data_IF_041692322407
#
_entry.id   IF_041692322407
#
_cell.length_a   1.000
_cell.length_b   1.000
_cell.length_c   1.000
_cell.angle_alpha   90.00
_cell.angle_beta   90.00
_cell.angle_gamma   90.00
#
_symmetry.space_group_name_H-M   'P 1'
#
loop_
_entity.id
_entity.type
_entity.pdbx_description
1 polymer ?
#
# COMPACT_ATOMS: atom_id res chain seq x y z
N UNK A 1 -24.44 -37.35 -22.38
CA UNK A 1 -24.60 -36.25 -21.72
C UNK A 1 -24.00 -35.03 -21.65
N UNK A 2 -24.17 -34.25 -23.09
CA UNK A 2 -23.01 -33.25 -23.08
C UNK A 2 -23.47 -31.65 -22.79
N UNK A 3 -22.60 -31.53 -21.49
CA UNK A 3 -22.04 -30.31 -20.90
C UNK A 3 -21.87 -29.28 -22.14
N UNK A 4 -22.86 -28.44 -22.33
CA UNK A 4 -22.71 -27.42 -22.85
C UNK A 4 -22.21 -26.31 -21.80
N UNK A 5 -20.25 -26.24 -22.18
CA UNK A 5 -19.70 -25.07 -21.37
C UNK A 5 -20.10 -24.14 -21.91
N UNK A 6 -20.62 -23.02 -21.72
CA UNK A 6 -21.29 -21.42 -22.20
C UNK A 6 -20.39 -21.07 -21.69
N UNK A 7 -18.76 -20.39 -22.60
CA UNK A 7 -18.00 -19.59 -21.94
C UNK A 7 -18.76 -18.28 -22.06
N UNK A 8 -19.52 -17.88 -20.37
CA UNK A 8 -19.99 -16.59 -20.57
C UNK A 8 -18.79 -16.35 -20.11
N UNK A 9 -18.52 -14.71 -20.51
CA UNK A 9 -17.46 -14.21 -19.78
C UNK A 9 -18.29 -13.22 -18.53
N UNK A 10 -18.54 -13.32 -17.45
CA UNK A 10 -18.91 -12.89 -16.58
C UNK A 10 -18.53 -11.79 -16.40
N UNK A 11 -19.37 -9.69 -16.69
CA UNK A 11 -19.18 -8.89 -16.80
C UNK A 11 -20.05 -8.58 -14.84
N UNK A 12 -19.21 -7.94 -13.72
CA UNK A 12 -19.42 -7.52 -12.67
C UNK A 12 -19.34 -6.19 -12.62
N UNK A 13 -20.57 -5.38 -12.41
CA UNK A 13 -20.57 -4.08 -11.75
C UNK A 13 -20.79 -4.03 -10.31
N UNK A 14 -19.40 -3.43 -10.17
CA UNK A 14 -19.34 -3.14 -8.44
C UNK A 14 -18.44 -1.67 -7.99
N UNK A 15 -18.96 -1.15 -6.63
CA UNK A 15 -18.24 -0.48 -6.23
C UNK A 15 -17.38 -0.65 -5.48
N UNK A 16 -16.96 -2.33 -4.77
CA UNK A 16 -16.45 -3.03 -4.11
C UNK A 16 -15.29 -3.31 -5.08
N UNK A 17 -14.36 -2.70 -4.08
CA UNK A 17 -12.90 -3.01 -4.86
C UNK A 17 -12.16 -4.31 -4.39
N UNK A 18 -12.83 -4.84 -3.45
CA UNK A 18 -12.64 -6.28 -2.38
C UNK A 18 -12.52 -7.15 -2.93
N UNK A 19 -14.23 -7.29 -3.80
CA UNK A 19 -14.75 -8.11 -4.94
C UNK A 19 -14.11 -8.12 -6.42
N UNK A 20 -13.89 -6.83 -6.62
CA UNK A 20 -13.30 -6.61 -7.75
C UNK A 20 -11.55 -7.59 -7.60
N UNK A 21 -10.75 -6.86 -6.86
CA UNK A 21 -9.78 -7.52 -6.39
C UNK A 21 -9.32 -9.39 -6.32
N UNK A 22 -10.63 -10.18 -5.65
CA UNK A 22 -10.56 -11.34 -5.59
C UNK A 22 -11.04 -11.76 -7.12
N UNK A 23 -11.97 -11.63 -7.98
CA UNK A 23 -12.84 -12.40 -8.99
C UNK A 23 -12.47 -11.37 -10.43
N UNK A 24 -11.93 -10.55 -10.37
CA UNK A 24 -11.95 -9.67 -11.54
C UNK A 24 -10.22 -9.89 -12.67
N UNK A 25 -9.72 -10.29 -13.52
CA UNK A 25 -8.97 -9.98 -14.21
C UNK A 25 -8.33 -8.69 -14.71
N UNK A 26 -9.87 -8.16 -15.57
CA UNK A 26 -9.64 -6.91 -16.23
C UNK A 26 -11.05 -6.28 -15.22
N UNK A 27 -10.30 -4.92 -15.10
CA UNK A 27 -10.76 -4.21 -14.80
C UNK A 27 -11.41 -2.67 -15.78
N UNK A 28 -12.59 -2.28 -15.96
CA UNK A 28 -12.95 -0.71 -15.99
C UNK A 28 -13.40 0.44 -15.24
N UNK A 29 -12.86 1.28 -14.95
CA UNK A 29 -13.28 2.22 -14.06
C UNK A 29 -13.79 3.46 -15.12
N UNK A 30 -15.16 3.81 -14.34
CA UNK A 30 -16.17 4.53 -14.92
C UNK A 30 -16.69 5.76 -13.89
N UNK A 31 -16.34 6.87 -14.44
CA UNK A 31 -16.46 7.96 -14.03
C UNK A 31 -17.57 9.16 -14.49
N UNK A 32 -18.68 9.70 -14.10
CA UNK A 32 -19.45 10.61 -14.43
C UNK A 32 -19.84 9.81 -16.41
N UNK A 33 -20.19 8.57 -16.43
CA UNK A 33 -20.48 7.94 -17.33
C UNK A 33 -19.15 7.78 -18.53
N UNK A 34 -18.06 8.14 -18.22
CA UNK A 34 -16.83 8.02 -19.10
C UNK A 34 -15.60 7.08 -18.64
N UNK A 35 -15.37 6.00 -19.50
CA UNK A 35 -14.50 5.10 -19.11
C UNK A 35 -13.60 5.93 -18.79
N UNK A 36 -12.56 6.35 -17.42
CA UNK A 36 -11.90 6.74 -17.09
C UNK A 36 -10.01 6.26 -17.02
N UNK A 37 -10.45 5.09 -16.50
CA UNK A 37 -9.26 3.62 -16.55
C UNK A 37 -9.70 2.40 -17.32
N UNK A 38 -8.63 1.52 -17.38
CA UNK A 38 -8.68 0.24 -17.96
C UNK A 38 -7.61 -0.42 -18.21
N UNK A 39 -7.77 -1.99 -17.36
CA UNK A 39 -6.40 -2.54 -17.41
C UNK A 39 -6.57 -3.88 -16.86
N UNK A 40 -5.60 -4.78 -16.92
CA UNK A 40 -5.58 -5.86 -15.92
C UNK A 40 -5.70 -5.11 -13.93
N UNK A 41 -6.06 -6.24 -13.08
CA UNK A 41 -6.79 -6.03 -12.02
C UNK A 41 -5.06 -5.74 -10.86
N UNK A 42 -4.28 -6.40 -11.43
CA UNK A 42 -2.66 -6.17 -10.99
C UNK A 42 -2.30 -4.68 -11.09
N UNK A 43 -2.11 -4.36 -12.22
CA UNK A 43 -1.59 -2.98 -12.99
C UNK A 43 -2.78 -1.85 -12.22
N UNK A 44 -3.68 -1.61 -12.53
CA UNK A 44 -4.76 -0.68 -11.99
C UNK A 44 -4.23 -0.99 -10.16
N UNK A 45 -4.73 -1.88 -9.55
CA UNK A 45 -4.20 -1.87 -8.30
C UNK A 45 -3.05 -1.31 -7.77
N UNK A 46 -1.59 -1.88 -8.86
CA UNK A 46 -0.16 -1.60 -8.48
C UNK A 46 0.19 0.12 -9.02
N UNK A 47 -0.66 0.67 -9.78
CA UNK A 47 0.12 1.67 -11.06
C UNK A 47 -1.46 2.55 -11.50
N UNK A 48 -2.50 2.86 -10.49
CA UNK A 48 -3.81 3.53 -11.14
C UNK A 48 -3.00 4.67 -11.47
N UNK A 49 -3.58 4.91 -13.35
CA UNK A 49 -3.24 6.37 -13.15
C UNK A 49 -4.70 7.66 -13.46
N UNK A 50 -5.31 7.49 -12.57
CA UNK A 50 -6.56 8.03 -12.95
C UNK A 50 -6.77 8.37 -11.41
N UNK A 51 -7.05 9.78 -10.95
CA UNK A 51 -7.29 9.86 -9.62
C UNK A 51 -8.47 9.54 -9.06
N UNK A 52 -9.47 9.49 -9.65
CA UNK A 52 -11.02 8.54 -8.96
C UNK A 52 -10.29 7.02 -8.89
N UNK A 53 -9.38 6.37 -9.57
CA UNK A 53 -9.09 5.22 -9.45
C UNK A 53 -8.73 4.88 -7.99
N UNK A 54 -7.04 6.21 -8.12
CA UNK A 54 -6.45 5.96 -6.78
C UNK A 54 -7.78 6.41 -5.67
N UNK A 55 -8.51 7.34 -5.56
CA UNK A 55 -9.51 7.58 -4.84
C UNK A 55 -9.90 6.34 -4.25
N UNK A 56 -10.55 5.39 -4.97
CA UNK A 56 -11.00 3.88 -4.81
C UNK A 56 -10.14 3.18 -4.29
N UNK A 57 -9.09 2.97 -4.54
CA UNK A 57 -7.97 2.20 -4.11
C UNK A 57 -7.07 2.65 -3.00
N UNK A 58 -7.29 3.84 -2.55
CA UNK A 58 -6.70 4.38 -0.87
C UNK A 58 -7.76 3.55 -0.21
N UNK A 59 -9.17 3.76 -0.39
CA UNK A 59 -10.04 2.57 1.13
C UNK A 59 -9.21 1.08 1.27
N UNK A 60 -9.20 0.70 0.36
CA UNK A 60 -8.87 -0.93 -0.08
C UNK A 60 -8.01 -1.44 0.20
N UNK A 61 -6.33 -1.01 -0.04
CA UNK A 61 -5.07 -0.59 -0.46
C UNK A 61 -4.43 -0.50 1.29
N UNK A 62 -5.50 -0.12 2.17
CA UNK A 62 -5.12 0.44 3.58
C UNK A 62 -4.43 1.65 3.89
N UNK A 63 -4.97 2.61 2.82
CA UNK A 63 -3.73 3.73 3.24
C UNK A 63 -4.34 4.71 4.46
N UNK A 64 -5.27 4.33 5.37
CA UNK A 64 -6.23 4.34 6.93
C UNK A 64 -4.91 3.51 8.07
N UNK A 65 -4.39 5.00 8.56
CA UNK A 65 -3.63 4.47 9.43
C UNK A 65 -4.23 4.18 11.00
N UNK A 66 -4.42 2.94 11.24
CA UNK A 66 -5.29 2.22 12.32
C UNK A 66 -5.50 3.74 13.70
N UNK A 67 -6.77 3.31 14.08
CA UNK A 67 -7.47 4.57 14.69
C UNK A 67 -6.28 5.06 15.98
N UNK A 68 -6.03 3.51 16.60
CA UNK A 68 -5.23 3.29 17.79
C UNK A 68 -4.06 4.01 17.55
N UNK A 69 -3.52 4.11 16.60
CA UNK A 69 -1.92 4.79 16.02
C UNK A 69 -2.20 6.36 15.49
N UNK A 70 -3.50 6.30 14.96
CA UNK A 70 -3.89 8.35 14.38
C UNK A 70 -3.99 8.62 16.31
N UNK A 71 -4.91 8.36 16.60
CA UNK A 71 -5.01 9.08 18.16
C UNK A 71 -3.67 9.37 18.88
N UNK A 72 -2.89 8.99 18.66
CA UNK A 72 -1.36 9.03 19.25
C UNK A 72 -0.02 9.64 18.29
N UNK A 73 -0.30 9.94 17.00
CA UNK A 73 0.38 10.62 16.47
C UNK A 73 0.73 12.07 16.93
N UNK A 74 1.56 12.46 16.83
CA UNK A 74 2.15 14.02 17.01
C UNK A 74 2.51 14.86 15.71
N UNK A 75 2.55 16.00 15.59
CA UNK A 75 3.43 16.92 14.26
C UNK A 75 5.02 17.28 14.88
N UNK A 76 5.52 17.19 16.31
CA UNK A 76 6.21 17.38 16.53
C UNK A 76 7.58 16.61 17.14
N UNK A 77 8.42 16.51 16.77
CA UNK A 77 9.35 15.52 17.66
C UNK A 77 9.39 15.22 18.83
N UNK A 78 9.15 13.80 19.96
CA UNK A 78 9.17 13.39 20.97
C UNK A 78 10.18 12.85 21.88
N UNK A 79 10.87 13.71 22.91
CA UNK A 79 11.83 13.05 23.01
C UNK A 79 11.88 11.63 24.01
N UNK A 80 12.83 10.84 23.31
CA UNK A 80 12.90 9.16 23.48
C UNK A 80 11.83 8.10 22.12
N UNK A 81 10.70 9.60 21.83
CA UNK A 81 9.60 8.77 20.67
C UNK A 81 10.24 8.46 19.34
N UNK A 82 9.60 8.13 18.54
CA UNK A 82 10.24 6.87 17.18
C UNK A 82 9.14 8.24 16.02
N UNK A 83 10.03 8.26 15.01
CA UNK A 83 9.06 8.54 13.56
C UNK A 83 8.39 7.67 13.26
N UNK A 84 7.05 8.18 12.67
CA UNK A 84 6.50 7.24 11.97
C UNK A 84 5.99 7.74 11.19
N UNK A 85 6.32 6.29 9.67
CA UNK A 85 6.56 6.55 8.34
C UNK A 85 5.43 5.49 7.84
N UNK A 86 4.95 5.58 6.63
CA UNK A 86 4.17 4.91 6.05
C UNK A 86 4.82 4.60 4.80
N UNK A 87 5.47 3.49 4.33
CA UNK A 87 5.82 3.10 2.68
C UNK A 87 4.29 2.11 2.15
N UNK A 88 4.51 2.50 0.73
CA UNK A 88 3.59 1.41 -0.04
C UNK A 88 4.95 0.65 -0.68
N UNK A 89 4.04 -0.80 -0.70
CA UNK A 89 4.69 -2.10 -0.96
C UNK A 89 3.96 -2.43 -2.60
N UNK A 90 4.41 -2.20 -3.23
CA UNK A 90 4.30 -2.61 -4.74
C UNK A 90 5.39 -3.80 -5.32
N UNK A 91 4.59 -5.14 -5.87
CA UNK A 91 5.36 -5.83 -6.71
C UNK A 91 5.46 -7.31 -6.47
N UNK A 92 6.38 -8.40 -7.21
CA UNK A 92 6.77 -9.21 -6.33
C UNK A 92 7.39 -9.52 -5.35
N UNK A 93 8.32 -8.65 -4.97
CA UNK A 93 9.51 -8.87 -4.24
C UNK A 93 9.37 -7.84 -3.42
N UNK A 94 9.13 -6.86 -3.12
CA UNK A 94 9.13 -5.34 -2.24
C UNK A 94 8.61 -5.53 -0.48
N UNK A 95 8.10 -6.54 -0.61
CA UNK A 95 7.37 -6.49 0.90
C UNK A 95 7.76 -7.40 2.08
N UNK A 96 8.14 -8.44 1.74
CA UNK A 96 9.12 -9.55 2.81
C UNK A 96 10.10 -9.34 3.43
N UNK A 97 11.15 -8.50 2.73
CA UNK A 97 12.56 -8.07 3.50
C UNK A 97 12.84 -6.71 3.79
N UNK A 98 12.12 -5.58 3.48
CA UNK A 98 12.32 -4.42 3.20
C UNK A 98 12.81 -3.81 5.10
N UNK A 99 11.61 -4.33 5.45
CA UNK A 99 11.74 -4.06 7.15
C UNK A 99 13.21 -4.27 7.92
N UNK A 100 13.28 -5.80 7.48
CA UNK A 100 15.18 -6.44 8.33
C UNK A 100 16.04 -5.80 6.94
N UNK A 101 16.03 -5.39 6.23
CA UNK A 101 16.83 -4.71 5.21
C UNK A 101 17.14 -3.22 5.93
N UNK A 102 16.29 -2.84 6.26
CA UNK A 102 16.22 -1.46 6.83
C UNK A 102 17.14 -1.82 8.28
N UNK A 103 16.71 -2.59 8.96
CA UNK A 103 17.53 -2.99 10.33
C UNK A 103 18.90 -3.42 10.11
N UNK A 104 19.34 -3.98 9.40
CA UNK A 104 20.27 -5.10 9.17
C UNK A 104 21.52 -3.48 8.54
N UNK A 105 21.27 -2.69 7.16
CA UNK A 105 21.94 -2.26 6.64
C UNK A 105 22.31 -0.59 7.51
N UNK A 106 21.03 -0.29 7.91
CA UNK A 106 21.34 0.88 8.93
C UNK A 106 21.49 0.81 10.39
N UNK A 107 21.23 -0.33 10.86
CA UNK A 107 21.76 -0.88 12.45
C UNK A 107 20.86 0.30 12.79
N UNK A 108 19.79 0.23 12.41
CA UNK A 108 17.91 1.07 12.75
C UNK A 108 17.28 -0.22 13.58
N UNK A 109 16.71 0.01 15.00
CA UNK A 109 15.80 -0.70 15.45
C UNK A 109 13.96 -0.27 15.16
N UNK A 110 13.67 -1.00 13.82
CA UNK A 110 12.21 -0.79 13.73
C UNK A 110 11.19 -1.30 14.00
N UNK A 111 10.36 -0.75 14.51
CA UNK A 111 9.12 -1.45 14.82
C UNK A 111 8.55 -1.25 13.94
N UNK A 112 7.57 -2.77 13.59
CA UNK A 112 6.53 -2.07 12.74
C UNK A 112 5.55 -2.26 13.67
N UNK A 113 4.17 -0.74 13.30
CA UNK A 113 3.49 -0.54 13.87
C UNK A 113 2.15 -1.46 12.82
N UNK A 114 2.21 -0.97 11.68
CA UNK A 114 0.86 -1.84 11.19
C UNK A 114 1.76 -2.21 9.70
N UNK A 115 0.64 -3.02 9.31
CA UNK A 115 0.71 -4.05 8.08
C UNK A 115 -0.22 -4.21 7.31
N UNK A 116 -0.41 -4.17 6.16
CA UNK A 116 -1.28 -4.49 5.44
C UNK A 116 -0.64 -5.13 4.13
N UNK A 117 -0.81 -5.91 3.73
CA UNK A 117 -0.24 -6.98 1.91
C UNK A 117 -0.96 -7.73 1.64
N UNK A 118 -1.63 -7.68 0.39
CA UNK A 118 -2.40 -8.46 -0.02
C UNK A 118 -1.85 -8.57 -1.35
N UNK A 119 -2.19 -10.22 -1.49
CA UNK A 119 -1.69 -10.00 -3.52
C UNK A 119 -2.63 -10.32 -3.91
N UNK A 120 -2.67 -9.97 -5.16
CA UNK A 120 -3.46 -9.06 -6.37
C UNK A 120 -2.51 -9.93 -7.80
N UNK A 121 -2.89 -10.39 -8.47
CA UNK A 121 -2.97 -11.30 -9.59
C UNK A 121 -0.96 -11.75 -9.51
N UNK A 122 -0.31 -12.21 -8.37
CA UNK A 122 0.88 -12.44 -8.14
C UNK A 122 1.74 -11.58 -7.89
N UNK A 123 1.62 -10.57 -7.68
CA UNK A 123 1.78 -9.13 -7.02
C UNK A 123 1.42 -8.43 -5.60
N UNK A 124 2.46 -8.16 -4.74
CA UNK A 124 2.08 -7.83 -3.50
C UNK A 124 1.85 -6.30 -3.56
N UNK A 125 1.16 -5.83 -2.99
CA UNK A 125 0.13 -4.64 -2.69
C UNK A 125 -0.39 -3.85 -1.05
N UNK A 126 0.46 -3.25 -0.97
CA UNK A 126 -0.22 -2.94 0.31
C UNK A 126 0.38 -1.56 0.89
N UNK A 127 0.60 -1.23 2.17
CA UNK A 127 1.23 -0.66 3.40
C UNK A 127 2.08 -1.32 4.29
N UNK A 128 2.89 -0.53 4.50
CA UNK A 128 3.81 -0.85 6.03
C UNK A 128 3.72 0.73 6.76
N UNK A 129 3.14 0.59 8.10
CA UNK A 129 3.19 1.49 8.96
C UNK A 129 4.83 1.31 10.00
N UNK A 130 5.86 1.93 9.72
CA UNK A 130 7.16 1.69 10.52
C UNK A 130 7.12 2.59 11.60
N UNK A 131 7.97 2.60 12.85
CA UNK A 131 8.34 3.53 13.71
C UNK A 131 9.62 3.63 13.56
N UNK A 132 10.67 4.60 13.33
CA UNK A 132 11.94 4.80 13.51
C UNK A 132 12.43 5.66 14.75
N UNK A 133 12.88 4.93 15.68
CA UNK A 133 14.11 5.63 16.53
C UNK A 133 15.43 6.39 16.52
N UNK A 134 15.56 7.20 17.33
CA UNK A 134 17.10 8.10 16.89
C UNK A 134 16.73 8.94 16.24
N UNK A 135 15.97 9.98 16.29
CA UNK A 135 15.95 11.14 15.55
C UNK A 135 16.08 11.45 14.08
N UNK A 136 15.41 12.97 14.08
CA UNK A 136 15.85 13.19 12.43
C UNK A 136 17.06 12.62 11.31
N UNK A 137 18.01 12.44 11.98
CA UNK A 137 18.88 11.74 10.92
C UNK A 137 19.10 10.52 10.38
N UNK A 138 18.36 9.07 11.40
CA UNK A 138 18.21 8.37 11.15
C UNK A 138 16.96 8.30 10.65
N UNK A 139 16.21 8.76 10.32
CA UNK A 139 14.86 9.24 9.44
C UNK A 139 14.93 9.60 8.45
N UNK A 140 16.21 10.34 7.88
CA UNK A 140 16.65 11.16 6.73
C UNK A 140 17.10 9.71 6.02
N UNK A 141 18.29 9.16 6.73
CA UNK A 141 19.01 7.83 5.96
C UNK A 141 17.67 7.11 5.99
N UNK A 142 16.90 6.59 6.60
CA UNK A 142 15.71 5.49 6.42
C UNK A 142 15.09 5.94 4.85
N UNK A 143 14.00 7.18 5.42
CA UNK A 143 13.85 7.52 3.65
C UNK A 143 14.91 7.46 2.43
N UNK A 144 15.70 7.97 2.74
CA UNK A 144 16.71 8.15 1.28
C UNK A 144 17.04 6.66 1.12
N UNK A 145 17.54 5.80 1.72
CA UNK A 145 17.35 4.01 1.50
C UNK A 145 16.00 3.92 1.11
N UNK A 146 14.95 3.85 1.25
CA UNK A 146 13.56 3.68 1.03
C UNK A 146 13.37 4.00 -0.09
N UNK A 147 13.87 5.07 -0.72
CA UNK A 147 13.54 6.02 -1.86
C UNK A 147 14.56 5.10 -2.48
N UNK A 148 15.66 5.48 -2.63
CA UNK A 148 16.81 4.50 -3.93
C UNK A 148 15.90 3.33 -4.10
N UNK A 149 15.53 2.58 -3.25
CA UNK A 149 14.99 0.93 -3.25
C UNK A 149 13.41 1.31 -4.10
N UNK A 150 12.87 2.43 -4.37
CA UNK A 150 11.54 2.75 -5.28
C UNK A 150 10.31 2.24 -4.23
N UNK A 151 10.46 2.66 -2.78
CA UNK A 151 9.67 2.77 -2.04
C UNK A 151 8.85 4.19 -1.67
N UNK A 152 7.76 4.51 -2.30
CA UNK A 152 6.96 5.49 -2.09
C UNK A 152 6.37 5.89 -0.35
N UNK A 153 7.67 6.73 0.27
CA UNK A 153 7.13 6.81 1.60
C UNK A 153 6.66 8.39 2.09
N UNK A 154 5.89 7.65 2.70
CA UNK A 154 4.71 9.24 3.84
C UNK A 154 5.20 9.25 4.95
N UNK A 155 5.62 10.87 5.37
CA UNK A 155 5.40 10.48 7.16
C UNK A 155 4.53 11.03 7.99
N UNK A 156 4.16 10.62 8.80
CA UNK A 156 3.07 10.38 9.62
C UNK A 156 2.85 11.61 10.50
N UNK A 157 4.10 11.50 11.06
CA UNK A 157 4.00 12.07 12.73
C UNK A 157 5.35 11.38 13.74
N UNK A 158 4.72 11.97 14.84
CA UNK A 158 6.19 10.85 15.71
C UNK A 158 4.78 10.51 16.61
N UNK A 159 5.62 9.40 17.43
CA UNK A 159 4.93 8.56 18.63
C UNK A 159 5.81 7.96 19.97
N UNK A 160 5.44 7.98 21.01
CA UNK A 160 6.03 8.19 22.43
C UNK A 160 6.46 6.28 22.27
#
# INVERSE_FOLDING_TARGET
VTGVQTCALPILITHEMSVVRQLAKEVVVIDAGEIVERGHVADIFTHPSHPVTQAFLSEVVGDSVPVSLASRLVAQPIAGGRAVIRLQVRGSDAGDTIVARLARELSIDVALLSARIDEIGGQHVGSLTIGIPGGEAAVKQAVAYLSQHNFPVERLGYVA
#
